data_IF_266652949740
#
_entry.id   IF_266652949740
#
_cell.length_a   1.000
_cell.length_b   1.000
_cell.length_c   1.000
_cell.angle_alpha   90.00
_cell.angle_beta   90.00
_cell.angle_gamma   90.00
#
_symmetry.space_group_name_H-M   'P 1'
#
loop_
_entity.id
_entity.type
_entity.pdbx_description
1 polymer ?
#
# COMPACT_ATOMS: atom_id res chain seq x y z
N UNK A 1 9.41 -10.34 -11.62
CA UNK A 1 10.60 -11.08 -11.42
C UNK A 1 11.57 -9.67 -11.94
N UNK A 2 11.43 -9.38 -12.62
CA UNK A 2 12.45 -7.95 -12.89
C UNK A 2 12.89 -7.43 -12.17
N UNK A 3 11.99 -6.47 -11.18
CA UNK A 3 11.66 -5.70 -10.02
C UNK A 3 12.64 -6.72 -8.79
N UNK A 4 12.23 -8.03 -8.70
CA UNK A 4 12.79 -8.38 -7.37
C UNK A 4 14.40 -8.63 -7.66
N UNK A 5 14.85 -9.11 -9.12
CA UNK A 5 15.68 -9.57 -9.14
C UNK A 5 16.78 -8.11 -9.41
N UNK A 6 16.34 -6.89 -9.77
CA UNK A 6 17.10 -5.81 -9.76
C UNK A 6 17.60 -5.49 -8.33
N UNK A 7 16.40 -5.52 -7.47
CA UNK A 7 16.42 -4.66 -6.04
C UNK A 7 17.58 -6.01 -4.88
N UNK A 8 17.75 -7.46 -5.99
CA UNK A 8 18.81 -8.43 -5.29
C UNK A 8 19.69 -7.77 -4.40
N UNK A 9 20.39 -7.01 -5.59
CA UNK A 9 22.07 -6.58 -4.83
C UNK A 9 21.43 -5.21 -4.68
N UNK A 10 20.77 -4.52 -3.49
CA UNK A 10 20.22 -3.17 -3.19
C UNK A 10 20.37 -3.73 -1.43
N UNK A 11 20.16 -2.41 -0.44
CA UNK A 11 19.88 -2.19 0.26
C UNK A 11 18.50 -2.95 1.12
N UNK A 12 17.80 -3.22 -0.08
CA UNK A 12 16.09 -3.72 -0.32
C UNK A 12 16.25 -4.91 -0.13
N UNK A 13 15.86 -5.77 1.30
CA UNK A 13 15.26 -6.89 1.06
C UNK A 13 14.39 -7.49 0.46
N UNK A 14 14.69 -8.13 -0.30
CA UNK A 14 13.90 -9.07 -1.38
C UNK A 14 14.10 -10.73 -1.10
N UNK A 15 12.91 -11.15 -1.47
CA UNK A 15 13.37 -12.84 -1.97
C UNK A 15 14.23 -13.19 -3.32
N UNK A 16 15.60 -13.82 -3.02
CA UNK A 16 16.19 -14.40 -3.66
C UNK A 16 15.45 -15.04 -4.69
N UNK A 17 15.52 -14.89 -6.21
CA UNK A 17 14.77 -15.49 -7.23
C UNK A 17 15.63 -16.74 -7.61
N UNK A 18 15.20 -18.17 -7.62
CA UNK A 18 15.61 -19.47 -7.82
C UNK A 18 15.17 -19.44 -9.75
N UNK A 19 14.26 -19.09 -9.98
CA UNK A 19 14.26 -19.25 -11.66
C UNK A 19 13.19 -18.23 -12.18
N UNK A 20 13.34 -18.42 -13.40
CA UNK A 20 11.89 -17.77 -14.28
C UNK A 20 11.76 -18.79 -15.04
N UNK A 21 10.52 -19.12 -15.56
CA UNK A 21 9.43 -19.78 -16.52
C UNK A 21 8.65 -19.48 -18.04
N UNK A 22 8.42 -18.73 -18.44
CA UNK A 22 7.93 -17.93 -20.06
C UNK A 22 7.38 -18.77 -20.65
N UNK A 23 7.52 -20.34 -20.02
CA UNK A 23 6.62 -21.50 -21.15
C UNK A 23 5.31 -21.45 -20.47
N UNK A 24 4.44 -21.06 -20.94
CA UNK A 24 2.87 -20.89 -20.54
C UNK A 24 2.43 -22.48 -20.64
N UNK A 25 2.82 -23.83 -21.24
CA UNK A 25 2.23 -25.12 -21.56
C UNK A 25 2.69 -25.57 -20.05
N UNK A 26 3.58 -25.23 -19.39
CA UNK A 26 3.84 -25.46 -17.83
C UNK A 26 3.00 -25.58 -16.81
N UNK A 27 2.07 -24.15 -16.89
CA UNK A 27 0.86 -24.04 -15.67
C UNK A 27 0.01 -22.59 -16.44
N UNK A 28 -0.23 -22.34 -17.39
CA UNK A 28 -1.04 -21.77 -18.48
C UNK A 28 -0.70 -20.06 -18.15
N UNK A 29 0.54 -19.92 -17.65
CA UNK A 29 0.99 -18.48 -17.28
C UNK A 29 2.58 -18.63 -16.92
N UNK A 30 2.97 -17.64 -17.52
CA UNK A 30 4.87 -17.30 -17.29
C UNK A 30 4.22 -17.13 -15.61
N UNK A 31 5.70 -17.85 -14.76
CA UNK A 31 6.01 -18.08 -13.75
C UNK A 31 7.12 -17.76 -12.79
N UNK A 32 7.48 -17.46 -11.53
CA UNK A 32 8.85 -17.29 -11.10
C UNK A 32 9.15 -18.09 -10.04
N UNK A 33 9.77 -18.80 -9.34
CA UNK A 33 10.05 -19.49 -7.95
C UNK A 33 11.13 -18.70 -7.43
N UNK A 34 10.22 -18.04 -6.31
CA UNK A 34 11.70 -17.69 -5.23
C UNK A 34 11.92 -18.32 -4.08
N UNK A 35 13.15 -18.19 -3.46
CA UNK A 35 13.27 -18.64 -2.03
C UNK A 35 12.16 -18.72 -0.52
N UNK A 36 11.76 -19.82 -0.11
CA UNK A 36 10.96 -19.18 0.98
C UNK A 36 11.23 -18.47 1.90
N UNK A 37 11.27 -17.34 2.38
CA UNK A 37 11.98 -16.21 3.64
C UNK A 37 11.07 -16.97 4.62
N UNK A 38 11.96 -17.49 5.77
CA UNK A 38 11.19 -17.97 6.86
C UNK A 38 10.65 -16.86 7.54
N UNK A 39 9.48 -16.03 8.19
CA UNK A 39 8.74 -15.39 8.97
C UNK A 39 7.74 -15.13 9.25
N UNK A 40 7.11 -14.10 10.55
CA UNK A 40 5.67 -14.13 10.39
C UNK A 40 5.55 -12.91 9.21
N UNK A 41 4.33 -12.25 9.12
CA UNK A 41 3.22 -11.47 8.06
C UNK A 41 2.56 -10.79 8.98
N UNK A 42 2.47 -9.76 9.43
CA UNK A 42 1.61 -9.10 10.21
C UNK A 42 0.54 -8.55 9.80
N UNK A 43 -0.93 -9.16 9.73
CA UNK A 43 -1.98 -9.18 8.77
C UNK A 43 -2.93 -8.30 10.15
N UNK A 44 -2.65 -9.24 11.44
CA UNK A 44 -4.32 -9.32 12.34
C UNK A 44 -3.52 -9.23 13.85
N UNK A 45 -3.74 -9.09 14.95
CA UNK A 45 -3.78 -8.78 16.30
C UNK A 45 -3.09 -10.10 16.51
N UNK A 46 -3.67 -11.52 16.18
CA UNK A 46 -3.03 -12.58 16.71
C UNK A 46 -1.74 -12.80 16.38
N UNK A 47 -1.45 -12.37 14.82
CA UNK A 47 -0.09 -12.52 14.83
C UNK A 47 1.11 -11.76 15.14
N UNK A 48 0.38 -10.74 16.02
CA UNK A 48 1.47 -9.76 17.02
C UNK A 48 1.56 -10.50 18.06
N UNK A 49 1.19 -11.59 18.63
CA UNK A 49 1.67 -12.52 20.06
C UNK A 49 3.00 -12.86 19.94
N UNK A 50 3.90 -12.69 18.51
CA UNK A 50 5.07 -13.42 18.16
C UNK A 50 5.64 -12.41 18.60
N UNK A 51 5.31 -11.14 18.90
CA UNK A 51 6.29 -10.01 19.58
C UNK A 51 5.87 -9.21 20.73
N UNK A 52 5.85 -10.28 21.72
CA UNK A 52 5.09 -10.13 23.27
C UNK A 52 5.84 -8.67 23.83
N UNK A 53 6.55 -8.22 23.47
CA UNK A 53 7.41 -7.20 23.67
C UNK A 53 7.17 -5.50 22.93
N UNK A 54 6.40 -4.36 24.17
CA UNK A 54 6.20 -3.39 23.48
C UNK A 54 7.14 -2.67 22.18
N UNK A 55 8.36 -3.04 23.21
CA UNK A 55 9.85 -2.50 22.55
C UNK A 55 9.97 -3.09 20.95
N UNK A 56 9.37 -4.56 20.69
CA UNK A 56 9.22 -5.17 19.52
C UNK A 56 8.75 -4.94 18.41
N UNK A 57 7.43 -4.85 19.20
CA UNK A 57 6.79 -3.74 18.08
C UNK A 57 7.10 -2.35 17.61
N UNK A 58 6.86 -1.20 18.33
CA UNK A 58 8.07 -0.07 17.82
C UNK A 58 8.71 -0.18 16.97
N UNK A 59 9.91 -0.95 17.45
CA UNK A 59 11.50 -1.58 16.14
C UNK A 59 10.31 -1.97 14.91
N UNK A 60 9.66 -2.83 14.87
CA UNK A 60 9.02 -3.39 13.66
C UNK A 60 8.26 -2.42 12.82
N UNK A 61 7.52 -1.02 13.48
CA UNK A 61 7.24 0.13 12.89
C UNK A 61 8.55 0.86 12.25
N UNK A 62 9.20 1.14 12.81
CA UNK A 62 10.77 2.19 12.64
C UNK A 62 11.33 0.92 11.55
N UNK A 63 11.59 -0.22 11.23
CA UNK A 63 11.75 -1.05 10.04
C UNK A 63 11.39 -0.67 9.03
N UNK A 64 9.77 -0.97 9.15
CA UNK A 64 8.96 -0.82 7.81
C UNK A 64 9.37 0.68 7.00
N UNK A 65 8.77 1.30 8.25
CA UNK A 65 9.77 2.91 7.37
C UNK A 65 11.34 3.01 6.76
N UNK A 66 12.10 2.34 7.82
CA UNK A 66 13.62 2.45 7.08
C UNK A 66 13.53 2.10 6.46
N UNK A 67 12.92 0.41 5.89
CA UNK A 67 12.94 0.10 4.46
C UNK A 67 12.33 0.13 3.44
N UNK A 68 11.23 1.47 3.73
CA UNK A 68 10.24 2.24 2.98
C UNK A 68 11.60 3.05 2.43
N UNK A 69 11.51 3.97 3.05
CA UNK A 69 13.25 4.87 2.86
C UNK A 69 14.35 4.27 2.17
N UNK A 70 14.51 3.19 2.36
CA UNK A 70 15.86 2.06 1.35
C UNK A 70 14.93 1.89 0.25
N UNK A 71 13.64 1.56 -0.05
CA UNK A 71 13.28 1.53 -1.61
C UNK A 71 13.45 3.10 -2.18
N UNK A 72 12.79 3.70 -2.05
CA UNK A 72 12.54 5.21 -2.31
C UNK A 72 13.89 6.00 -2.83
N UNK A 73 14.89 5.46 -2.04
CA UNK A 73 16.51 5.74 -2.03
C UNK A 73 17.01 5.06 -3.27
N UNK A 74 16.52 3.90 -3.73
CA UNK A 74 17.41 2.90 -4.92
C UNK A 74 17.37 4.08 -6.23
N UNK A 75 18.35 4.53 -6.84
CA UNK A 75 18.14 4.92 -8.64
C UNK A 75 17.48 3.71 -9.04
N UNK A 76 16.94 3.81 -9.80
CA UNK A 76 16.08 3.08 -10.82
C UNK A 76 17.05 2.64 -11.67
N UNK A 77 18.07 3.75 -12.28
CA UNK A 77 18.34 3.95 -13.63
C UNK A 77 19.68 3.03 -13.56
N UNK A 78 20.43 2.90 -12.06
CA UNK A 78 21.54 2.42 -11.73
C UNK A 78 21.58 0.55 -11.53
N UNK A 79 19.75 0.49 -11.18
CA UNK A 79 19.12 -1.07 -10.87
C UNK A 79 18.69 -1.53 -12.60
N UNK A 80 18.72 -0.74 -13.36
CA UNK A 80 18.17 -1.23 -14.64
C UNK A 80 16.76 -1.43 -14.44
N UNK A 81 16.14 -0.63 -14.02
CA UNK A 81 14.26 -0.02 -14.03
C UNK A 81 14.13 0.90 -13.89
N UNK A 82 15.22 1.85 -14.74
CA UNK A 82 14.94 3.20 -15.43
C UNK A 82 13.49 3.27 -16.94
N UNK A 83 13.85 2.52 -17.34
CA UNK A 83 12.08 1.84 -18.00
C UNK A 83 10.78 1.06 -17.37
N UNK A 84 10.65 1.06 -16.08
CA UNK A 84 9.83 0.08 -15.35
C UNK A 84 8.29 1.15 -15.55
N UNK A 85 8.17 1.69 -15.75
CA UNK A 85 7.00 3.49 -15.92
C UNK A 85 7.69 4.69 -16.26
N UNK A 86 6.79 5.41 -16.61
CA UNK A 86 6.52 6.62 -16.88
C UNK A 86 7.07 7.68 -15.86
N UNK A 87 8.02 8.63 -15.77
CA UNK A 87 8.16 9.28 -14.37
C UNK A 87 7.37 10.51 -13.92
N UNK A 88 6.89 10.98 -15.01
CA UNK A 88 6.05 12.51 -15.04
C UNK A 88 4.85 11.83 -15.07
N UNK A 89 4.04 13.11 -14.25
CA UNK A 89 2.80 12.94 -14.33
C UNK A 89 2.15 11.71 -13.56
N UNK A 90 2.81 11.17 -12.38
CA UNK A 90 2.52 10.16 -11.74
C UNK A 90 1.20 10.16 -11.03
N UNK A 91 0.58 11.47 -10.25
CA UNK A 91 -0.66 11.30 -9.92
C UNK A 91 -1.31 11.70 -11.04
N UNK A 92 -1.68 12.68 -12.50
CA UNK A 92 -2.67 12.93 -13.02
C UNK A 92 -3.13 11.23 -13.58
N UNK A 93 -2.13 10.27 -13.80
CA UNK A 93 -2.63 9.00 -14.18
C UNK A 93 -3.11 7.83 -13.42
N UNK A 94 -2.89 8.55 -11.99
CA UNK A 94 -3.44 8.11 -11.18
C UNK A 94 -4.96 8.34 -10.67
N UNK A 95 -5.46 9.29 -11.24
CA UNK A 95 -6.41 9.93 -10.91
C UNK A 95 -7.19 9.80 -12.27
N UNK A 96 -6.42 9.79 -13.00
CA UNK A 96 -7.67 9.16 -14.59
C UNK A 96 -7.91 7.40 -13.85
N UNK A 97 -7.03 6.82 -13.83
CA UNK A 97 -6.92 4.98 -13.72
C UNK A 97 -8.19 5.08 -12.91
N UNK A 98 -8.04 5.30 -11.46
CA UNK A 98 -8.92 5.05 -10.74
C UNK A 98 -10.43 5.46 -10.67
N UNK A 99 -10.63 6.64 -11.77
CA UNK A 99 -11.67 7.65 -12.00
C UNK A 99 -12.17 6.26 -12.61
N UNK A 100 -11.51 6.01 -13.89
CA UNK A 100 -11.80 5.31 -15.14
C UNK A 100 -12.36 3.98 -14.10
N UNK A 101 -12.00 3.26 -13.29
CA UNK A 101 -12.25 2.06 -12.42
C UNK A 101 -13.84 2.46 -11.85
N UNK A 102 -13.70 3.58 -11.15
CA UNK A 102 -14.95 3.85 -10.84
C UNK A 102 -16.59 3.98 -11.30
N UNK A 103 -16.06 4.57 -12.88
CA UNK A 103 -17.20 4.66 -13.46
C UNK A 103 -17.74 3.05 -14.40
N UNK A 104 -16.75 2.12 -13.88
CA UNK A 104 -16.62 0.79 -14.33
C UNK A 104 -17.51 0.11 -13.28
N UNK A 105 -17.31 -0.14 -11.84
CA UNK A 105 -17.59 -1.02 -11.29
C UNK A 105 -18.36 0.09 -10.15
N UNK A 106 -18.50 1.17 -10.28
CA UNK A 106 -19.71 1.58 -9.13
C UNK A 106 -21.38 1.30 -9.29
N UNK A 107 -21.44 0.61 -7.99
CA UNK A 107 -22.96 -0.18 -7.98
C UNK A 107 -24.29 1.19 -7.61
N UNK A 108 -23.82 2.36 -6.86
CA UNK A 108 -24.47 3.84 -6.82
C UNK A 108 -23.60 4.78 -7.01
N UNK A 109 -24.56 6.11 -6.49
CA UNK A 109 -24.20 7.13 -6.23
C UNK A 109 -23.32 7.23 -4.84
N UNK A 110 -22.33 7.32 -4.61
CA UNK A 110 -21.73 8.17 -4.02
C UNK A 110 -20.98 9.51 -4.17
N UNK A 111 -21.94 10.37 -3.52
CA UNK A 111 -21.24 11.79 -3.98
C UNK A 111 -19.80 11.87 -3.98
N UNK A 112 -19.57 11.84 -1.98
CA UNK A 112 -18.17 12.04 -1.24
C UNK A 112 -17.03 11.52 -2.54
N UNK A 113 -16.93 10.51 -3.28
CA UNK A 113 -16.00 9.51 -4.01
C UNK A 113 -15.61 10.70 -5.29
N UNK A 114 -16.96 11.50 -5.73
CA UNK A 114 -16.99 12.25 -7.14
C UNK A 114 -15.94 13.67 -6.24
N UNK A 115 -16.50 14.18 -5.16
CA UNK A 115 -16.14 15.25 -5.07
C UNK A 115 -14.61 15.24 -4.50
N UNK A 116 -14.38 14.27 -3.45
CA UNK A 116 -13.01 13.92 -3.71
C UNK A 116 -11.76 14.28 -4.66
N UNK A 117 -12.54 13.09 -6.33
CA UNK A 117 -11.75 13.17 -7.13
C UNK A 117 -11.94 14.55 -7.85
N UNK A 118 -12.84 15.49 -7.62
CA UNK A 118 -12.54 16.99 -8.13
C UNK A 118 -11.27 17.46 -7.39
N UNK A 119 -11.79 17.69 -5.98
CA UNK A 119 -10.76 18.58 -4.91
C UNK A 119 -9.24 17.78 -5.14
N UNK A 120 -8.91 16.67 -5.55
CA UNK A 120 -7.81 15.98 -5.49
C UNK A 120 -7.40 16.39 -7.20
N UNK A 121 -8.40 16.63 -8.24
CA UNK A 121 -7.87 17.17 -9.40
C UNK A 121 -7.51 18.84 -9.33
N UNK A 122 -8.12 19.50 -8.04
CA UNK A 122 -7.97 20.92 -8.47
C UNK A 122 -6.42 21.18 -7.31
N UNK A 123 -6.03 20.35 -6.55
CA UNK A 123 -5.10 20.46 -5.12
C UNK A 123 -3.65 19.91 -6.18
N UNK A 124 -3.36 19.44 -7.26
CA UNK A 124 -2.55 18.19 -7.94
C UNK A 124 -0.74 18.56 -7.19
N UNK A 125 -0.32 17.97 -5.98
CA UNK A 125 0.94 18.43 -6.27
C UNK A 125 1.61 18.46 -7.11
N UNK A 126 3.15 19.47 -6.71
CA UNK A 126 4.45 19.56 -7.54
C UNK A 126 4.89 18.00 -7.25
N UNK A 127 5.44 17.22 -8.38
CA UNK A 127 5.52 16.17 -8.27
C UNK A 127 7.17 16.31 -8.50
N UNK A 128 7.86 15.45 -7.38
CA UNK A 128 9.11 15.88 -7.06
C UNK A 128 9.76 14.42 -7.67
N UNK A 129 11.23 14.05 -7.46
CA UNK A 129 11.67 13.36 -8.51
C UNK A 129 11.36 11.93 -8.25
N UNK A 130 11.16 11.18 -9.80
CA UNK A 130 10.22 10.06 -9.71
C UNK A 130 11.54 9.10 -9.06
N UNK A 131 10.83 8.09 -7.91
CA UNK A 131 11.44 7.24 -7.25
C UNK A 131 10.65 5.76 -7.88
N UNK A 132 11.23 4.52 -7.15
CA UNK A 132 10.59 3.25 -7.21
C UNK A 132 9.71 3.85 -6.80
N UNK A 133 8.27 3.36 -6.37
CA UNK A 133 7.22 3.08 -5.71
C UNK A 133 6.40 1.52 -6.07
N UNK A 134 6.56 1.13 -4.85
CA UNK A 134 5.80 -0.46 -4.49
C UNK A 134 4.46 -0.41 -5.30
N UNK A 135 3.69 0.75 -4.38
CA UNK A 135 2.03 0.45 -4.85
C UNK A 135 1.14 -0.22 -3.81
N UNK A 136 1.51 -0.69 -3.22
CA UNK A 136 0.57 -1.14 -2.24
C UNK A 136 1.86 -1.92 -0.56
N UNK A 137 2.69 -0.94 -0.87
CA UNK A 137 3.35 -1.05 0.75
C UNK A 137 2.84 -0.64 1.95
N UNK A 138 2.59 -1.93 2.45
CA UNK A 138 2.49 -2.27 3.92
C UNK A 138 2.52 -3.14 4.77
N UNK A 139 2.72 -3.19 6.40
CA UNK A 139 2.64 -4.71 7.00
C UNK A 139 2.64 -6.10 6.32
N UNK A 140 1.04 -6.13 5.57
CA UNK A 140 0.95 -7.70 5.34
C UNK A 140 1.70 -7.86 4.13
N UNK A 141 2.70 -6.79 3.16
CA UNK A 141 3.58 -7.26 2.26
C UNK A 141 4.80 -7.22 2.99
N UNK A 142 5.12 -7.27 3.95
CA UNK A 142 6.42 -7.37 4.47
C UNK A 142 6.63 -8.78 5.79
N UNK A 143 8.03 -9.49 5.60
CA UNK A 143 8.13 -10.70 6.22
C UNK A 143 9.08 -10.36 6.97
N UNK A 144 9.10 -10.45 8.40
CA UNK A 144 9.31 -10.19 9.53
C UNK A 144 10.44 -11.00 9.85
N UNK A 145 11.26 -11.11 10.57
CA UNK A 145 12.17 -12.18 11.76
C UNK A 145 12.09 -12.17 13.04
N UNK A 146 12.49 -12.78 13.69
CA UNK A 146 12.12 -13.56 14.91
C UNK A 146 12.76 -11.91 15.54
N UNK A 147 13.44 -11.04 15.27
CA UNK A 147 13.86 -9.86 15.91
C UNK A 147 13.34 -8.17 15.82
N UNK A 148 12.35 -9.02 14.53
CA UNK A 148 10.95 -7.94 14.05
C UNK A 148 12.14 -6.98 13.24
N UNK A 149 12.98 -7.72 12.36
CA UNK A 149 13.37 -6.56 11.50
C UNK A 149 12.71 -7.15 9.81
N UNK A 150 12.93 -6.21 9.02
CA UNK A 150 12.36 -6.76 7.62
C UNK A 150 12.94 -8.02 6.80
N UNK A 151 13.03 -9.18 6.96
CA UNK A 151 13.54 -10.25 6.28
C UNK A 151 12.99 -10.00 4.12
N UNK A 152 12.11 -9.42 4.25
CA UNK A 152 11.31 -9.36 2.72
C UNK A 152 10.86 -8.71 2.62
N UNK A 153 10.88 -7.63 0.98
CA UNK A 153 8.93 -7.27 1.08
C UNK A 153 8.67 -7.85 -0.22
N UNK A 154 7.45 -8.25 -0.03
CA UNK A 154 6.91 -9.11 -1.35
C UNK A 154 5.82 -8.26 -2.05
N UNK A 155 4.75 -8.83 -3.34
CA UNK A 155 3.77 -7.90 -3.79
C UNK A 155 3.83 -7.08 -4.41
N UNK A 156 5.16 -6.87 -5.40
CA UNK A 156 5.68 -6.10 -5.88
C UNK A 156 5.40 -6.05 -7.38
N UNK A 157 3.72 -6.22 -7.08
CA UNK A 157 3.05 -6.38 -8.81
C UNK A 157 2.51 -4.93 -9.19
N UNK A 158 2.40 -3.98 -8.09
CA UNK A 158 1.72 -2.81 -8.54
C UNK A 158 3.22 -1.52 -8.39
N UNK A 159 4.13 -2.12 -8.86
CA UNK A 159 5.54 -1.55 -8.73
C UNK A 159 5.31 -0.90 -9.80
N UNK A 160 6.04 0.49 -9.59
CA UNK A 160 5.94 1.52 -10.82
C UNK A 160 7.39 2.87 -10.54
N UNK A 161 7.22 3.55 -11.41
CA UNK A 161 8.49 4.79 -11.17
C UNK A 161 7.10 6.27 -11.08
N UNK A 162 7.33 6.82 -9.56
CA UNK A 162 6.37 8.05 -9.65
C UNK A 162 6.87 8.29 -8.33
N UNK A 163 5.68 9.27 -7.68
CA UNK A 163 6.09 10.10 -6.07
C UNK A 163 5.97 8.84 -5.32
N UNK A 164 6.80 9.25 -3.98
CA UNK A 164 7.14 8.05 -3.25
C UNK A 164 6.61 8.62 -2.04
N UNK A 165 5.70 9.77 -1.91
CA UNK A 165 4.43 9.98 -1.15
C UNK A 165 3.42 9.06 -1.76
N UNK A 166 3.00 8.74 -2.56
CA UNK A 166 2.26 7.74 -2.91
C UNK A 166 2.01 6.85 -1.78
N UNK A 167 3.38 5.51 -1.37
CA UNK A 167 3.63 4.72 -1.11
C UNK A 167 3.06 4.71 0.28
N UNK A 168 3.91 6.23 0.91
CA UNK A 168 3.86 6.53 2.56
C UNK A 168 2.26 7.12 3.07
N UNK A 169 2.05 7.81 1.75
CA UNK A 169 0.46 8.13 2.20
C UNK A 169 -0.24 6.93 2.04
N UNK A 170 -0.09 5.83 1.53
CA UNK A 170 -0.95 4.58 1.51
C UNK A 170 -0.54 3.74 2.91
N UNK A 171 0.79 3.44 3.25
CA UNK A 171 1.20 3.45 4.70
C UNK A 171 0.35 3.78 5.57
N UNK A 172 -0.10 5.16 5.49
CA UNK A 172 -0.65 5.86 6.30
C UNK A 172 -1.98 5.24 6.78
N UNK A 173 -2.73 5.39 5.67
CA UNK A 173 -4.32 4.78 5.60
C UNK A 173 -4.13 3.30 6.17
N UNK A 174 -3.49 2.37 5.99
CA UNK A 174 -3.25 1.50 6.85
C UNK A 174 -2.83 1.10 8.47
N UNK A 175 -2.13 1.82 8.32
CA UNK A 175 -1.90 1.83 9.44
C UNK A 175 -3.19 2.91 10.97
N UNK A 176 -3.43 1.86 11.53
CA UNK A 176 -4.36 2.62 12.90
C UNK A 176 -4.08 2.74 13.97
N UNK A 177 -4.05 3.94 14.43
CA UNK A 177 -3.65 4.12 15.66
C UNK A 177 -4.05 3.68 16.77
N UNK A 178 -3.60 3.28 17.84
CA UNK A 178 -4.80 3.40 19.36
C UNK A 178 -5.62 4.26 19.22
N UNK A 179 -6.99 3.93 19.49
CA UNK A 179 -8.14 4.53 19.47
C UNK A 179 -8.64 5.50 18.16
N UNK A 180 -8.44 4.98 17.30
CA UNK A 180 -8.44 5.26 15.96
C UNK A 180 -9.65 4.26 15.57
N UNK A 181 -10.85 4.76 14.78
CA UNK A 181 -11.75 3.58 14.64
C UNK A 181 -11.45 3.03 13.29
N UNK A 182 -11.44 1.67 13.41
CA UNK A 182 -10.98 0.52 12.36
C UNK A 182 -11.66 0.54 11.20
N UNK A 183 -11.01 0.11 9.69
CA UNK A 183 -11.86 0.49 8.81
C UNK A 183 -12.66 -0.86 9.16
N UNK A 184 -13.68 -1.53 8.74
CA UNK A 184 -14.34 -2.86 9.19
C UNK A 184 -14.00 -4.01 8.73
N UNK A 185 -13.32 -4.12 7.23
CA UNK A 185 -12.63 -5.00 6.75
C UNK A 185 -11.63 -5.76 7.35
N UNK A 186 -10.80 -5.09 7.97
CA UNK A 186 -9.45 -4.52 8.35
C UNK A 186 -9.47 -4.73 9.64
N UNK A 187 -8.85 -5.61 10.37
CA UNK A 187 -7.96 -5.79 11.85
C UNK A 187 -6.88 -5.75 11.61
N UNK A 188 -6.47 -4.17 11.79
CA UNK A 188 -4.71 -4.23 11.52
C UNK A 188 -4.38 -4.60 12.92
N UNK A 189 -2.84 -5.13 12.74
CA UNK A 189 -2.37 -5.71 13.67
C UNK A 189 -1.88 -4.14 14.79
N UNK A 190 -1.90 -2.97 13.85
CA UNK A 190 -1.08 -1.99 14.61
C UNK A 190 -2.27 -1.30 15.81
N UNK A 191 -3.10 -1.77 15.83
CA UNK A 191 -4.33 -1.43 17.18
C UNK A 191 -3.58 -2.16 18.00
N UNK A 192 -2.43 -3.54 18.06
CA UNK A 192 -1.40 -3.60 19.39
C UNK A 192 -1.11 -2.71 19.69
N UNK A 193 -0.66 -2.78 21.51
CA UNK A 193 -0.11 -1.56 22.16
C UNK A 193 1.20 -1.95 21.86
N UNK A 194 2.26 -0.41 22.19
CA UNK A 194 3.11 -0.74 21.83
C UNK A 194 3.94 -0.15 20.10
N UNK A 195 3.13 -0.77 18.86
CA UNK A 195 3.34 -0.14 17.96
C UNK A 195 3.03 1.59 17.69
N UNK A 196 4.50 2.15 16.70
CA UNK A 196 5.11 3.68 16.81
C UNK A 196 3.10 4.15 16.32
N UNK A 197 3.15 5.24 16.58
CA UNK A 197 2.09 6.46 16.27
C UNK A 197 2.27 6.50 14.60
N UNK A 198 0.88 6.71 13.82
CA UNK A 198 1.51 7.63 12.49
C UNK A 198 2.60 8.27 12.37
N UNK A 199 2.03 9.59 12.94
CA UNK A 199 2.85 10.67 13.29
C UNK A 199 4.71 10.40 13.43
N UNK A 200 4.89 9.13 14.21
CA UNK A 200 6.43 8.75 14.67
C UNK A 200 6.61 8.42 13.25
N UNK A 201 5.88 7.72 12.71
CA UNK A 201 6.55 6.99 11.49
C UNK A 201 7.03 7.97 10.38
N UNK A 202 6.35 8.76 9.98
CA UNK A 202 6.21 10.07 9.34
C UNK A 202 7.70 10.68 9.73
N UNK A 203 7.37 11.24 10.75
CA UNK A 203 8.68 11.97 11.49
C UNK A 203 10.20 11.43 11.00
N UNK A 204 9.81 9.72 11.60
CA UNK A 204 11.14 8.57 11.28
C UNK A 204 11.80 8.71 9.72
N UNK A 205 10.40 8.59 8.57
CA UNK A 205 10.79 8.64 7.01
C UNK A 205 11.41 9.71 6.79
N UNK A 206 11.30 11.20 7.11
CA UNK A 206 11.81 12.80 7.04
C UNK A 206 13.17 12.77 7.92
N UNK A 207 13.32 11.66 8.20
CA UNK A 207 14.88 11.77 9.34
C UNK A 207 15.96 10.80 8.32
N UNK A 208 14.64 9.84 8.20
CA UNK A 208 16.13 9.28 6.90
C UNK A 208 16.34 9.39 6.08
N UNK A 209 15.11 9.67 5.52
CA UNK A 209 15.49 9.35 3.87
C UNK A 209 15.50 11.32 3.77
N UNK A 210 15.46 12.18 4.47
CA UNK A 210 15.61 13.60 4.01
C UNK A 210 14.46 14.34 3.10
N UNK A 211 13.09 13.77 2.89
CA UNK A 211 12.18 14.06 2.37
C UNK A 211 11.70 15.01 2.37
N UNK A 212 11.12 15.65 1.49
CA UNK A 212 9.66 16.78 2.15
C UNK A 212 8.24 15.82 2.05
N UNK A 213 7.23 16.17 3.02
CA UNK A 213 6.59 15.28 3.59
C UNK A 213 5.31 16.45 3.50
N UNK A 214 5.25 17.36 2.82
CA UNK A 214 4.13 18.57 3.06
C UNK A 214 3.25 18.36 2.31
N UNK A 215 3.20 17.24 1.17
CA UNK A 215 2.62 16.85 0.56
C UNK A 215 1.13 15.59 0.71
N UNK A 216 1.68 15.21 2.19
CA UNK A 216 1.14 13.97 2.59
C UNK A 216 0.19 14.19 2.68
N UNK A 217 -0.76 14.84 3.03
CA UNK A 217 -1.88 15.03 3.28
C UNK A 217 -3.45 14.50 1.97
N UNK A 218 -2.71 15.11 0.94
CA UNK A 218 -2.56 14.90 -0.75
C UNK A 218 -2.69 13.23 -1.07
N UNK A 219 -1.44 12.79 -0.39
CA UNK A 219 -1.70 11.36 -0.86
C UNK A 219 -2.53 10.32 0.02
N UNK A 220 -2.49 10.79 1.02
CA UNK A 220 -3.45 9.99 2.17
C UNK A 220 -4.68 9.90 2.04
N UNK A 221 -5.58 11.17 1.31
CA UNK A 221 -6.68 11.63 0.73
C UNK A 221 -6.88 10.50 -0.44
N UNK A 222 -5.91 10.59 -1.37
CA UNK A 222 -5.80 9.80 -2.65
C UNK A 222 -5.91 8.21 -2.14
N UNK A 223 -4.99 7.72 -1.70
CA UNK A 223 -5.16 6.00 -0.62
C UNK A 223 -6.93 6.02 -0.48
N UNK A 224 -7.05 7.11 0.53
CA UNK A 224 -8.17 6.41 0.67
C UNK A 224 -9.39 6.25 -0.37
N UNK A 225 -9.32 7.46 -1.39
CA UNK A 225 -10.14 7.19 -2.69
C UNK A 225 -10.03 6.32 -3.40
N UNK A 226 -8.40 5.92 -3.36
CA UNK A 226 -8.31 4.69 -3.95
C UNK A 226 -8.86 3.81 -3.50
N UNK A 227 -8.56 3.31 -2.56
CA UNK A 227 -8.84 2.31 -1.70
C UNK A 227 -10.38 2.28 -1.66
N UNK A 228 -11.20 2.93 -1.58
CA UNK A 228 -12.67 3.27 -1.30
C UNK A 228 -13.54 2.51 -2.87
N UNK A 229 -12.44 2.88 -4.11
CA UNK A 229 -12.93 2.03 -5.31
C UNK A 229 -12.45 0.96 -5.45
N UNK A 230 -11.51 0.21 -4.88
CA UNK A 230 -10.92 -0.98 -5.11
C UNK A 230 -12.17 -1.62 -4.19
N UNK A 231 -12.48 -1.44 -2.96
CA UNK A 231 -13.34 -2.38 -2.12
C UNK A 231 -15.25 -2.33 -3.08
N UNK A 232 -15.46 -0.99 -3.47
CA UNK A 232 -16.90 -0.85 -4.31
C UNK A 232 -16.21 -2.12 -5.23
N UNK A 233 -15.25 -2.02 -6.14
CA UNK A 233 -15.22 -3.09 -7.35
C UNK A 233 -15.52 -4.78 -6.51
N UNK A 234 -14.75 -4.85 -5.16
CA UNK A 234 -14.90 -6.08 -4.90
C UNK A 234 -16.66 -6.26 -4.73
N UNK A 235 -16.92 -5.17 -3.90
CA UNK A 235 -18.67 -5.07 -3.28
C UNK A 235 -19.58 -5.81 -4.91
N UNK A 236 -18.82 -4.82 -6.20
CA UNK A 236 -20.48 -5.09 -7.12
C UNK A 236 -20.04 -6.64 -7.48
N UNK A 237 -18.69 -7.31 -7.28
CA UNK A 237 -18.55 -8.62 -7.21
C UNK A 237 -19.35 -9.72 -6.69
N UNK A 238 -19.58 -9.19 -5.34
CA UNK A 238 -20.04 -9.47 -4.44
C UNK A 238 -21.58 -9.61 -4.56
N UNK A 239 -22.00 -8.88 -4.87
CA UNK A 239 -23.67 -8.12 -5.24
C UNK A 239 -23.89 -9.12 -6.60
N UNK A 240 -22.93 -9.26 -7.22
CA UNK A 240 -23.64 -9.66 -8.54
C UNK A 240 -23.36 -11.01 -8.38
N UNK A 241 -23.28 -12.25 -6.86
CA UNK A 241 -22.96 -13.16 -6.81
C UNK A 241 -21.68 -14.45 -7.00
N UNK A 242 -20.80 -13.21 -7.52
CA UNK A 242 -19.42 -14.15 -8.13
C UNK A 242 -18.60 -14.77 -7.18
N UNK A 243 -19.13 -14.90 -6.05
CA UNK A 243 -18.51 -15.82 -4.88
C UNK A 243 -19.23 -17.08 -4.47
N UNK A 244 -20.80 -16.91 -4.84
CA UNK A 244 -21.34 -17.64 -4.55
C UNK A 244 -22.59 -17.82 -3.49
N UNK A 245 -23.08 -18.93 -2.53
CA UNK A 245 -23.99 -18.43 -1.61
C UNK A 245 -23.51 -18.26 -0.31
N UNK A 246 -21.74 -18.56 0.03
CA UNK A 246 -21.12 -18.93 0.95
C UNK A 246 -20.47 -16.93 1.25
N UNK A 247 -20.57 -15.96 0.52
CA UNK A 247 -20.29 -14.93 0.18
C UNK A 247 -21.14 -13.96 0.55
N UNK A 248 -22.41 -14.27 1.22
CA UNK A 248 -23.42 -13.23 1.70
C UNK A 248 -23.29 -12.17 2.84
N UNK A 249 -22.19 -12.40 3.55
CA UNK A 249 -22.47 -11.80 4.82
C UNK A 249 -21.09 -10.97 4.63
N UNK A 250 -20.19 -10.99 3.67
CA UNK A 250 -19.10 -10.42 3.45
C UNK A 250 -19.84 -9.32 2.58
N UNK A 251 -20.81 -8.99 1.71
CA UNK A 251 -21.11 -7.88 1.01
C UNK A 251 -21.86 -6.65 2.29
N UNK A 252 -22.12 -6.89 3.19
CA UNK A 252 -22.49 -5.70 3.99
C UNK A 252 -21.03 -5.21 4.52
N UNK A 253 -20.20 -5.36 5.20
CA UNK A 253 -18.84 -4.96 5.46
C UNK A 253 -18.09 -4.16 4.83
N UNK A 254 -18.50 -4.90 3.67
CA UNK A 254 -17.46 -3.79 2.04
C UNK A 254 -18.67 -2.91 2.38
N UNK A 255 -19.66 -2.38 1.99
CA UNK A 255 -20.95 -1.55 2.01
C UNK A 255 -20.18 -0.70 2.81
N UNK A 256 -19.92 -0.64 4.62
CA UNK A 256 -19.47 0.11 5.22
C UNK A 256 -18.53 0.21 5.08
N UNK A 257 -17.14 -0.25 4.83
CA UNK A 257 -15.72 0.10 4.27
C UNK A 257 -15.96 1.13 2.79
N UNK A 258 -16.59 0.96 2.21
CA UNK A 258 -16.70 2.02 1.29
C UNK A 258 -16.86 3.09 1.83
N UNK A 259 -18.38 3.58 2.42
CA UNK A 259 -18.61 4.58 3.22
C UNK A 259 -17.63 5.16 3.97
N UNK A 260 -17.22 4.46 4.97
CA UNK A 260 -16.32 5.05 6.00
C UNK A 260 -14.87 5.11 4.95
N UNK A 261 -14.21 4.63 4.29
CA UNK A 261 -13.09 5.36 3.43
C UNK A 261 -13.65 6.82 2.34
N UNK A 262 -14.67 6.41 1.47
CA UNK A 262 -15.07 7.90 1.15
C UNK A 262 -15.35 9.30 1.72
N UNK A 263 -15.93 8.49 3.42
CA UNK A 263 -15.74 9.97 4.46
C UNK A 263 -14.22 10.08 4.45
N UNK A 264 -13.54 9.24 5.03
CA UNK A 264 -12.38 9.82 5.18
C UNK A 264 -11.58 10.58 4.23
N UNK A 265 -11.61 10.32 3.12
CA UNK A 265 -11.01 10.83 1.95
C UNK A 265 -11.42 11.96 1.59
N UNK A 266 -13.06 12.42 2.04
CA UNK A 266 -13.80 13.64 2.14
C UNK A 266 -13.21 14.64 3.16
N UNK A 267 -12.81 13.63 4.57
CA UNK A 267 -12.59 14.55 5.18
C UNK A 267 -11.03 15.04 5.65
N UNK A 268 -10.16 14.10 4.47
CA UNK A 268 -8.94 14.62 4.57
C UNK A 268 -8.54 15.83 3.40
N UNK A 269 -9.29 15.90 2.21
CA UNK A 269 -9.15 16.57 1.26
C UNK A 269 -10.05 18.12 1.84
N UNK A 270 -10.26 18.47 3.09
CA UNK A 270 -10.30 19.44 3.61
C UNK A 270 -9.65 20.02 3.51
N UNK A 271 -8.06 19.65 4.12
CA UNK A 271 -6.21 19.74 4.49
C UNK A 271 -6.19 20.85 3.83
N UNK A 272 -6.42 20.60 2.01
CA UNK A 272 -5.31 20.72 1.28
C UNK A 272 -5.98 22.26 0.76
#
# INVERSE_FOLDING_TARGET
>A
VKIVTALADTDVPVPPVVGYCEDEEVTGAPFYVMEFVEGPVLRSPDQVAQFPEAAQRREIGMNLVDTLASIHAVDPDQVGLGDLGRRDGYVERQLKRWEGQWQKSKTRELPAVETVHERLLAAVPEQGPATIVHGDYRLDNVIYNVLGEVAAVVDWELCTLGDPMADLGLLCVYWVDPGDDSIPLFQPATVEPGFPKKSELVERYVEVSGRDVSALDYFVALGYWKLAIICEGVYARFSAGAYGSEGSDGGADFDATVKMLAARALETTEKL
#
